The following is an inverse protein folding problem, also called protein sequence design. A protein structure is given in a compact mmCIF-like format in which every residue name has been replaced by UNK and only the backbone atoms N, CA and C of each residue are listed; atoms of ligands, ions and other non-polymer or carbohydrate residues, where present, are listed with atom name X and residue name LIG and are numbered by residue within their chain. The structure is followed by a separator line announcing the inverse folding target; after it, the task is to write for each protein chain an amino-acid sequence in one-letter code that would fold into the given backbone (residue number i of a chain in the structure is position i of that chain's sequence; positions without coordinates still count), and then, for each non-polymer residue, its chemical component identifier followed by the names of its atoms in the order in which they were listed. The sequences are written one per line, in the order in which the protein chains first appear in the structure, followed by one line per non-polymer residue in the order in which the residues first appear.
data_IF_890921435796
#
_entry.id   IF_890921435796
#
_cell.length_a   1.000
_cell.length_b   1.000
_cell.length_c   1.000
_cell.angle_alpha   90.00
_cell.angle_beta   90.00
_cell.angle_gamma   90.00
#
_symmetry.space_group_name_H-M   'P 1'
#
loop_
_entity.id
_entity.type
_entity.pdbx_description
1 polymer ?
#
# COMPACT_ATOMS: atom_id res chain seq x y z
N UNK A 1 -6.40 -15.17 -15.11
CA UNK A 1 -5.34 -15.70 -14.72
C UNK A 1 -4.96 -15.67 -13.48
N UNK A 2 -5.53 -16.34 -12.42
CA UNK A 2 -4.88 -16.32 -10.80
C UNK A 2 -3.86 -15.86 -10.53
N UNK A 3 -4.49 -15.03 -9.64
CA UNK A 3 -3.39 -14.24 -8.63
C UNK A 3 -2.39 -15.29 -7.66
N UNK A 4 -1.02 -14.85 -7.90
CA UNK A 4 -1.11 -14.94 -6.08
C UNK A 4 -0.95 -14.48 -5.71
N UNK A 5 -2.35 -14.07 -4.90
CA UNK A 5 -2.98 -13.21 -4.00
C UNK A 5 -2.24 -13.66 -2.64
N UNK A 6 -2.03 -12.84 -1.54
CA UNK A 6 -1.97 -13.62 -0.07
C UNK A 6 -2.48 -14.38 0.11
N UNK A 7 -3.69 -15.14 -0.25
CA UNK A 7 -3.86 -16.53 -0.43
C UNK A 7 -3.19 -17.67 -0.44
N UNK A 8 -2.13 -17.34 -1.72
CA UNK A 8 -1.14 -18.20 -2.37
C UNK A 8 -0.05 -18.49 -1.36
N UNK A 9 0.44 -17.54 -0.51
CA UNK A 9 1.09 -17.68 0.77
C UNK A 9 0.98 -18.25 2.16
N UNK A 10 -1.03 -17.98 2.10
CA UNK A 10 -1.44 -18.45 3.18
C UNK A 10 -1.97 -20.01 3.10
N UNK A 11 -2.10 -20.42 1.37
CA UNK A 11 -2.36 -21.60 1.28
C UNK A 11 -1.24 -22.43 1.67
N UNK A 12 0.50 -21.75 1.59
CA UNK A 12 1.82 -22.20 1.63
C UNK A 12 1.99 -22.52 2.91
N UNK A 13 1.15 -21.50 4.26
CA UNK A 13 1.11 -22.13 5.51
C UNK A 13 0.82 -23.30 5.98
N UNK A 14 -0.49 -23.77 4.89
CA UNK A 14 -1.23 -25.43 5.16
C UNK A 14 -0.67 -26.41 4.88
N UNK A 15 0.42 -26.18 4.06
CA UNK A 15 0.87 -27.51 3.08
C UNK A 15 1.65 -28.30 4.84
N UNK A 16 0.94 -28.30 5.80
CA UNK A 16 2.35 -28.84 6.83
C UNK A 16 1.31 -29.89 7.63
N UNK A 17 -0.48 -30.00 6.79
CA UNK A 17 -1.39 -31.24 7.06
C UNK A 17 -1.79 -32.16 6.42
N UNK A 18 -1.14 -32.63 5.60
CA UNK A 18 -0.66 -34.00 5.10
C UNK A 18 0.38 -34.91 4.79
N UNK A 19 1.20 -35.99 5.44
CA UNK A 19 1.88 -36.75 4.83
C UNK A 19 1.72 -37.21 3.39
N UNK A 20 2.34 -37.21 2.39
CA UNK A 20 2.09 -38.02 1.34
C UNK A 20 1.49 -39.28 1.72
N UNK A 21 0.53 -39.65 1.37
CA UNK A 21 0.05 -41.09 1.22
C UNK A 21 0.72 -42.29 0.59
N UNK A 22 1.37 -43.11 1.62
CA UNK A 22 2.12 -44.04 0.67
C UNK A 22 1.49 -44.74 -0.61
N UNK A 23 2.01 -44.68 -1.31
CA UNK A 23 1.66 -45.43 -2.80
C UNK A 23 1.69 -46.82 -2.38
N UNK A 24 -0.02 -47.25 -2.87
CA UNK A 24 -0.92 -48.22 -2.72
C UNK A 24 -0.38 -49.18 -3.40
N UNK A 25 -0.18 -50.66 -3.47
CA UNK A 25 0.59 -51.79 -4.35
C UNK A 25 -0.79 -51.60 -5.57
N UNK A 26 0.70 -51.67 -6.95
CA UNK A 26 0.00 -52.25 -8.09
C UNK A 26 -0.88 -53.42 -8.33
N UNK A 27 -2.48 -53.03 -8.78
CA UNK A 27 -3.31 -53.67 -9.26
C UNK A 27 -2.68 -53.85 -10.92
N UNK A 28 -2.41 -54.91 -11.31
CA UNK A 28 -1.87 -55.35 -12.52
C UNK A 28 -2.83 -54.63 -13.82
N UNK A 29 -2.08 -54.32 -15.34
CA UNK A 29 -3.12 -54.21 -16.18
C UNK A 29 -2.90 -55.11 -17.58
N UNK A 30 -4.46 -55.51 -17.36
CA UNK A 30 -4.64 -56.42 -18.56
C UNK A 30 -4.86 -55.81 -20.08
N UNK A 31 -4.34 -55.41 -20.99
CA UNK A 31 -4.17 -55.28 -22.21
C UNK A 31 -2.88 -54.29 -22.95
N UNK A 32 -2.09 -54.54 -24.25
CA UNK A 32 -1.02 -54.48 -24.58
C UNK A 32 -1.66 -53.01 -25.44
N UNK A 33 -0.91 -51.59 -25.28
CA UNK A 33 -1.20 -50.70 -26.22
C UNK A 33 0.10 -50.45 -27.09
N UNK A 34 0.41 -50.05 -28.47
CA UNK A 34 1.42 -50.21 -28.90
C UNK A 34 2.62 -49.19 -28.12
N UNK A 35 4.01 -49.59 -28.39
CA UNK A 35 4.88 -48.31 -27.56
C UNK A 35 4.79 -47.48 -28.11
N UNK A 36 4.70 -46.14 -27.10
CA UNK A 36 4.48 -44.65 -27.55
C UNK A 36 6.30 -44.64 -27.10
N UNK A 37 6.73 -44.38 -28.47
CA UNK A 37 8.24 -43.70 -28.29
C UNK A 37 8.16 -42.79 -27.61
N UNK A 38 9.34 -42.76 -26.95
CA UNK A 38 9.94 -41.34 -25.90
C UNK A 38 9.72 -40.40 -26.43
N UNK A 39 9.12 -39.50 -26.45
CA UNK A 39 9.19 -37.99 -27.49
C UNK A 39 10.48 -37.44 -26.48
N UNK A 40 11.24 -37.22 -27.48
CA UNK A 40 12.82 -36.87 -27.16
C UNK A 40 12.35 -35.21 -26.58
N UNK A 41 12.55 -35.09 -25.47
CA UNK A 41 12.30 -33.93 -24.29
C UNK A 41 13.67 -32.82 -25.00
N UNK A 42 13.09 -31.86 -26.10
CA UNK A 42 14.35 -31.40 -26.23
C UNK A 42 14.12 -30.09 -25.39
N UNK A 43 16.07 -30.58 -24.87
CA UNK A 43 16.24 -29.12 -23.89
C UNK A 43 15.51 -27.98 -23.94
N UNK A 44 14.84 -27.75 -23.02
CA UNK A 44 14.46 -26.07 -22.97
C UNK A 44 15.93 -25.19 -22.91
N UNK A 45 16.67 -24.61 -23.73
CA UNK A 45 17.47 -23.52 -23.23
C UNK A 45 17.56 -22.89 -22.42
N UNK A 46 18.15 -23.33 -21.22
CA UNK A 46 18.89 -22.53 -19.80
C UNK A 46 19.15 -21.42 -20.56
N UNK A 47 19.13 -20.54 -20.09
CA UNK A 47 19.84 -19.10 -19.79
C UNK A 47 20.78 -19.26 -18.60
N UNK A 48 22.00 -19.06 -18.62
CA UNK A 48 23.17 -18.58 -17.56
C UNK A 48 22.36 -18.01 -16.07
N UNK A 49 21.64 -18.38 -14.92
CA UNK A 49 21.57 -17.84 -13.86
C UNK A 49 21.68 -16.44 -13.83
N UNK A 50 23.11 -16.12 -14.11
CA UNK A 50 23.59 -15.01 -13.70
C UNK A 50 23.01 -13.78 -14.60
N UNK A 51 23.43 -14.21 -16.13
CA UNK A 51 22.45 -13.39 -17.15
C UNK A 51 20.96 -13.06 -16.89
N UNK A 52 20.11 -13.91 -16.55
CA UNK A 52 18.82 -13.72 -16.28
C UNK A 52 18.77 -12.83 -14.88
N UNK A 53 19.50 -12.78 -13.96
CA UNK A 53 19.72 -12.42 -12.75
C UNK A 53 19.53 -10.85 -13.28
N UNK A 54 20.87 -10.46 -13.75
CA UNK A 54 21.42 -9.05 -14.50
C UNK A 54 20.14 -8.37 -15.26
N UNK A 55 19.23 -9.58 -16.17
CA UNK A 55 18.16 -8.87 -16.61
C UNK A 55 17.12 -8.44 -16.08
N UNK A 56 16.81 -9.42 -15.05
CA UNK A 56 15.78 -9.53 -14.35
C UNK A 56 15.99 -8.20 -12.94
N UNK A 57 17.20 -8.06 -12.37
CA UNK A 57 17.61 -6.67 -11.75
C UNK A 57 17.36 -6.01 -12.28
N UNK A 58 17.80 -5.58 -13.50
CA UNK A 58 17.84 -4.43 -14.60
C UNK A 58 15.95 -4.08 -14.17
N UNK A 59 14.86 -5.12 -14.66
CA UNK A 59 13.35 -4.85 -15.14
C UNK A 59 12.37 -4.79 -13.62
N UNK A 60 13.28 -4.98 -12.22
CA UNK A 60 12.93 -5.42 -11.09
C UNK A 60 13.84 -3.96 -10.21
N UNK A 61 14.90 -3.10 -10.81
CA UNK A 61 15.84 -2.22 -10.12
C UNK A 61 14.30 -1.01 -9.33
N UNK A 62 13.74 -0.75 -10.06
CA UNK A 62 12.93 0.37 -9.99
C UNK A 62 12.18 -0.09 -8.77
N UNK A 63 11.93 -1.12 -8.35
CA UNK A 63 11.09 -1.87 -7.68
C UNK A 63 9.73 -1.83 -7.86
N UNK A 64 9.73 -2.37 -9.28
CA UNK A 64 8.00 -2.79 -10.30
C UNK A 64 7.24 -3.75 -9.78
N UNK A 65 6.58 -3.59 -8.59
CA UNK A 65 5.66 -4.60 -8.35
C UNK A 65 4.99 -5.75 -9.41
N UNK A 66 4.49 -4.91 -10.60
CA UNK A 66 4.32 -5.52 -11.98
C UNK A 66 5.25 -6.61 -12.62
N UNK A 67 6.54 -5.91 -12.39
CA UNK A 67 7.73 -6.95 -12.93
C UNK A 67 8.14 -7.54 -12.14
N UNK A 68 8.28 -6.76 -10.57
CA UNK A 68 8.02 -8.52 -9.35
C UNK A 68 7.52 -9.37 -9.44
N UNK A 69 6.00 -9.22 -10.04
CA UNK A 69 5.22 -10.39 -9.78
C UNK A 69 5.66 -11.41 -10.90
N UNK A 70 5.88 -10.69 -12.19
CA UNK A 70 6.40 -11.63 -13.68
C UNK A 70 7.68 -12.00 -13.10
N UNK A 71 8.61 -11.86 -12.52
CA UNK A 71 9.94 -12.61 -12.07
C UNK A 71 10.06 -13.87 -11.08
N UNK A 72 8.91 -13.29 -10.35
CA UNK A 72 8.67 -14.53 -9.38
C UNK A 72 7.90 -15.57 -9.69
N UNK A 73 7.28 -15.91 -11.12
CA UNK A 73 6.58 -16.78 -11.67
C UNK A 73 7.75 -17.22 -12.91
N UNK A 74 9.07 -16.58 -13.51
CA UNK A 74 9.54 -17.34 -13.95
C UNK A 74 10.03 -18.71 -13.66
N UNK A 75 10.46 -18.93 -12.57
CA UNK A 75 11.66 -20.04 -12.47
C UNK A 75 11.61 -19.76 -10.29
N UNK A 76 11.87 -20.89 -9.79
CA UNK A 76 12.31 -20.97 -8.59
C UNK A 76 13.38 -20.45 -8.07
N UNK A 77 14.35 -20.09 -8.72
CA UNK A 77 15.70 -19.63 -8.56
C UNK A 77 15.12 -18.05 -8.65
N UNK A 78 14.63 -17.26 -9.25
CA UNK A 78 13.96 -15.63 -9.29
C UNK A 78 13.04 -15.40 -8.03
N UNK A 79 12.31 -16.24 -8.42
CA UNK A 79 11.15 -16.70 -6.84
C UNK A 79 12.06 -16.28 -5.85
N UNK A 80 13.32 -17.10 -5.10
CA UNK A 80 14.15 -17.03 -4.29
C UNK A 80 14.75 -15.56 -4.10
N UNK A 81 14.59 -15.18 -4.85
CA UNK A 81 15.47 -14.10 -5.13
C UNK A 81 14.50 -13.09 -5.02
N UNK A 82 13.77 -12.96 -5.24
CA UNK A 82 12.92 -11.55 -5.61
C UNK A 82 11.40 -11.70 -4.44
N UNK A 83 11.27 -12.71 -4.02
CA UNK A 83 9.79 -12.61 -2.78
C UNK A 83 10.43 -11.33 -1.74
N UNK A 84 11.30 -11.21 -1.69
CA UNK A 84 10.98 -10.64 -0.25
C UNK A 84 10.73 -9.52 -0.92
N UNK A 85 11.08 -8.86 -2.11
CA UNK A 85 10.81 -7.52 -2.00
C UNK A 85 9.30 -7.44 -2.43
N UNK A 86 8.69 -8.66 -3.22
CA UNK A 86 7.24 -8.71 -3.46
C UNK A 86 6.18 -8.17 -2.49
N UNK A 87 6.82 -8.68 -0.82
CA UNK A 87 5.89 -8.70 0.01
C UNK A 87 6.07 -7.05 0.62
N UNK A 88 6.86 -6.38 0.27
CA UNK A 88 7.10 -5.13 0.74
C UNK A 88 6.00 -4.00 1.01
N UNK A 89 5.16 -4.69 -0.50
CA UNK A 89 3.61 -4.05 -0.87
C UNK A 89 2.65 -4.78 -0.20
N UNK A 90 1.52 -4.35 0.18
CA UNK A 90 0.17 -5.18 0.57
C UNK A 90 -1.03 -4.35 0.57
N UNK A 91 -1.86 -4.90 -0.48
CA UNK A 91 -3.11 -4.20 -0.65
C UNK A 91 -4.24 -5.36 0.06
N UNK A 92 -4.43 -4.58 0.78
CA UNK A 92 -6.08 -4.87 1.34
C UNK A 92 -7.46 -4.87 1.12
N UNK A 93 -7.90 -5.74 0.66
CA UNK A 93 -9.22 -5.29 0.07
C UNK A 93 -10.03 -6.15 1.06
N UNK A 94 -11.68 -6.03 0.35
CA UNK A 94 -12.27 -7.07 1.02
C UNK A 94 -12.66 -8.25 0.33
N UNK A 95 -11.76 -8.65 0.02
CA UNK A 95 -11.59 -10.35 -0.88
C UNK A 95 -10.81 -10.99 0.06
N UNK A 96 -9.88 -9.95 0.40
CA UNK A 96 -8.78 -10.67 1.28
C UNK A 96 -8.15 -10.28 3.08
N UNK A 97 -9.02 -9.36 3.14
CA UNK A 97 -8.92 -8.64 4.41
C UNK A 97 -9.97 -10.27 6.36
N UNK A 98 -10.78 -10.60 5.63
CA UNK A 98 -11.13 -11.97 5.88
C UNK A 98 -9.72 -13.22 6.30
N UNK A 99 -9.53 -13.39 5.65
CA UNK A 99 -7.74 -14.33 5.49
C UNK A 99 -6.71 -13.88 6.33
N UNK A 100 -6.53 -12.16 6.21
CA UNK A 100 -5.85 -11.73 7.10
C UNK A 100 -5.90 -11.97 8.93
N UNK A 101 -7.18 -11.73 8.56
CA UNK A 101 -7.83 -11.74 10.64
C UNK A 101 -7.77 -12.95 11.10
N UNK A 102 -8.59 -13.77 10.02
CA UNK A 102 -7.91 -15.36 10.13
C UNK A 102 -6.55 -15.82 10.98
N UNK A 103 -5.85 -15.42 9.72
CA UNK A 103 -4.66 -15.92 10.28
C UNK A 103 -3.71 -15.24 11.24
N UNK A 104 -3.98 -13.75 11.11
CA UNK A 104 -3.52 -12.91 12.42
C UNK A 104 -4.57 -13.99 13.90
N UNK A 105 -5.56 -14.49 13.87
CA UNK A 105 -5.96 -15.20 15.16
C UNK A 105 -5.31 -16.42 15.20
N UNK A 106 -5.05 -17.26 14.05
CA UNK A 106 -4.56 -18.45 14.58
C UNK A 106 -3.46 -18.49 14.71
N UNK A 107 -2.41 -17.20 14.35
CA UNK A 107 -0.87 -17.31 14.52
C UNK A 107 -0.34 -16.59 15.56
N UNK A 108 -1.45 -15.77 16.28
CA UNK A 108 -1.20 -14.68 17.74
C UNK A 108 -1.99 -14.97 18.78
N UNK A 109 -3.04 -15.96 18.72
CA UNK A 109 -3.80 -16.29 19.72
C UNK A 109 -2.81 -16.57 21.01
N UNK A 110 -3.42 -16.08 22.07
CA UNK A 110 -2.51 -15.82 23.26
C UNK A 110 -3.29 -17.48 24.50
N UNK A 111 -4.21 -18.19 24.10
CA UNK A 111 -4.91 -18.92 24.80
C UNK A 111 -4.18 -20.50 24.54
N UNK A 112 -3.82 -21.17 25.47
CA UNK A 112 -3.21 -22.54 25.52
C UNK A 112 -4.10 -23.78 24.71
N UNK A 113 -5.09 -23.77 24.22
CA UNK A 113 -5.33 -25.05 23.33
C UNK A 113 -4.71 -24.85 22.31
N UNK A 114 -3.42 -25.32 22.00
CA UNK A 114 -3.03 -25.66 20.46
C UNK A 114 -2.08 -24.24 20.18
N UNK A 115 -1.01 -23.60 20.93
CA UNK A 115 -0.03 -22.80 20.33
C UNK A 115 0.07 -22.62 19.40
N UNK A 116 -0.29 -22.40 17.74
CA UNK A 116 0.36 -22.38 16.39
C UNK A 116 1.87 -22.80 16.82
N UNK A 117 2.43 -23.80 15.98
CA UNK A 117 3.91 -23.74 15.88
C UNK A 117 4.78 -23.11 15.79
N UNK A 118 5.95 -22.39 16.71
CA UNK A 118 6.61 -21.02 16.80
C UNK A 118 6.79 -20.75 15.27
N UNK A 119 7.30 -21.62 14.31
CA UNK A 119 7.45 -21.24 13.33
C UNK A 119 6.18 -20.36 12.14
N UNK A 120 5.20 -21.13 12.19
CA UNK A 120 4.51 -20.74 11.49
C UNK A 120 4.07 -18.84 12.18
N UNK A 121 4.15 -18.90 13.22
CA UNK A 121 4.04 -17.65 13.96
C UNK A 121 5.00 -17.00 13.18
N UNK A 122 6.28 -17.50 13.49
CA UNK A 122 7.11 -16.53 13.46
C UNK A 122 7.58 -15.96 11.87
N UNK A 123 7.08 -16.98 10.94
CA UNK A 123 6.80 -16.90 9.67
C UNK A 123 5.79 -15.50 9.36
N UNK A 124 4.63 -15.61 9.83
CA UNK A 124 2.98 -14.35 9.42
C UNK A 124 3.80 -13.03 10.23
N UNK A 125 4.38 -12.97 11.59
CA UNK A 125 4.94 -12.23 11.94
C UNK A 125 6.64 -11.20 11.36
N UNK A 126 6.75 -12.61 10.64
CA UNK A 126 8.20 -11.91 9.67
C UNK A 126 7.76 -10.84 8.14
N UNK A 127 6.52 -12.37 7.78
CA UNK A 127 5.52 -11.27 6.45
C UNK A 127 4.83 -9.82 6.85
N UNK A 128 4.54 -9.72 8.31
CA UNK A 128 4.06 -8.82 8.49
C UNK A 128 4.90 -7.09 8.47
N UNK A 129 5.90 -8.31 9.51
CA UNK A 129 7.14 -6.76 9.48
C UNK A 129 8.09 -6.42 7.95
N UNK A 130 7.76 -7.29 7.28
CA UNK A 130 8.39 -6.94 6.19
C UNK A 130 7.79 -5.90 4.85
N UNK A 131 6.30 -5.79 5.21
CA UNK A 131 5.61 -4.92 4.43
C UNK A 131 5.97 -2.95 5.01
N UNK A 132 6.02 -2.66 4.12
CA UNK A 132 6.10 -1.04 4.15
C UNK A 132 5.65 -0.18 3.56
N UNK A 133 4.97 -0.53 2.11
CA UNK A 133 3.72 0.11 1.81
C UNK A 133 2.31 -0.46 2.07
N UNK A 134 1.58 -0.17 2.61
CA UNK A 134 0.34 -1.01 2.71
C UNK A 134 -0.58 0.10 2.51
N UNK A 135 -1.49 -0.69 1.43
CA UNK A 135 -2.22 0.02 0.78
C UNK A 135 -4.17 -0.85 1.55
N UNK A 136 -4.65 0.72 1.54
CA UNK A 136 -6.37 0.25 2.35
C UNK A 136 -7.16 0.74 1.54
N UNK A 137 -8.10 -0.22 0.72
CA UNK A 137 -9.40 -0.03 -0.29
C UNK A 137 -10.34 0.86 0.62
N UNK A 138 -10.67 0.91 1.18
CA UNK A 138 -12.42 0.67 1.82
C UNK A 138 -12.80 0.51 3.19
N UNK A 139 -13.51 1.07 3.84
CA UNK A 139 -14.27 0.86 5.46
C UNK A 139 -13.74 -0.54 6.05
N UNK A 140 -14.77 -1.08 5.21
CA UNK A 140 -14.79 -3.11 6.32
C UNK A 140 -13.33 -3.66 5.99
N UNK A 141 -11.85 -2.99 5.26
CA UNK A 141 -10.67 -3.20 5.09
C UNK A 141 -10.02 -2.81 6.28
N UNK A 142 -10.55 -1.26 6.94
CA UNK A 142 -9.91 -0.66 7.72
C UNK A 142 -10.06 -0.77 8.96
N UNK A 143 -10.95 -1.60 8.82
CA UNK A 143 -12.38 -1.84 10.29
C UNK A 143 -11.23 -3.02 10.87
N UNK A 144 -11.42 -3.90 10.04
CA UNK A 144 -10.54 -5.70 10.41
C UNK A 144 -9.35 -5.41 10.61
N UNK A 145 -8.60 -3.84 10.08
CA UNK A 145 -7.33 -4.09 10.01
C UNK A 145 -7.00 -3.70 12.09
N UNK A 146 -8.09 -2.26 12.13
CA UNK A 146 -7.97 -2.11 13.11
C UNK A 146 -8.19 -3.05 14.47
N UNK A 147 -9.01 -3.57 14.23
CA UNK A 147 -9.64 -5.01 14.98
C UNK A 147 -8.57 -5.80 15.60
N UNK A 148 -7.61 -6.27 14.30
CA UNK A 148 -6.41 -7.13 14.63
C UNK A 148 -5.07 -6.57 15.88
N UNK A 149 -5.91 -5.13 15.17
CA UNK A 149 -4.10 -4.27 15.96
C UNK A 149 -4.82 -3.85 17.25
N UNK A 150 -5.57 -3.71 17.55
CA UNK A 150 -6.25 -3.53 19.18
C UNK A 150 -6.78 -4.63 19.98
N UNK A 151 -6.61 -5.61 19.60
CA UNK A 151 -6.95 -7.59 19.93
C UNK A 151 -6.00 -7.45 21.02
N UNK A 152 -6.38 -7.88 22.52
CA UNK A 152 -5.66 -7.83 23.82
C UNK A 152 -5.21 -9.19 23.32
N UNK A 153 -6.17 -10.26 22.80
CA UNK A 153 -5.99 -11.54 22.67
C UNK A 153 -5.04 -11.82 22.00
N UNK A 154 -4.19 -11.38 20.90
CA UNK A 154 -3.60 -11.45 20.04
C UNK A 154 -2.03 -10.87 20.36
N UNK A 155 -1.48 -11.76 20.64
CA UNK A 155 0.16 -11.32 21.43
C UNK A 155 0.81 -10.80 19.85
N UNK A 156 1.31 -9.77 20.30
CA UNK A 156 2.17 -8.81 19.43
C UNK A 156 1.61 -7.95 18.27
N UNK A 157 -0.12 -8.07 18.77
CA UNK A 157 -1.05 -7.48 17.20
C UNK A 157 -0.41 -5.87 17.39
N UNK A 158 -0.21 -5.56 17.30
CA UNK A 158 -0.16 -4.01 18.11
C UNK A 158 1.11 -3.53 16.92
N UNK A 159 2.48 -4.68 17.13
CA UNK A 159 3.76 -4.29 16.37
C UNK A 159 3.69 -4.55 15.24
N UNK A 160 2.09 -5.42 14.31
CA UNK A 160 2.64 -6.22 13.24
C UNK A 160 2.70 -5.56 12.07
N UNK A 161 2.33 -4.11 11.78
CA UNK A 161 2.94 -3.65 10.56
C UNK A 161 3.91 -2.29 11.31
N UNK A 162 5.13 -2.85 12.15
CA UNK A 162 5.96 -2.19 12.88
C UNK A 162 7.36 -1.04 11.71
N UNK A 163 6.88 -2.03 10.50
CA UNK A 163 7.96 -1.57 9.37
C UNK A 163 6.73 -0.61 8.36
N UNK A 164 5.65 -0.41 8.25
CA UNK A 164 4.95 0.14 7.60
C UNK A 164 5.35 2.01 7.42
N UNK A 165 6.07 2.03 6.62
CA UNK A 165 5.94 3.85 5.83
C UNK A 165 5.15 4.85 5.55
N UNK A 166 4.69 3.81 4.43
CA UNK A 166 3.91 4.30 3.46
C UNK A 166 2.38 3.64 3.60
N UNK A 167 1.67 4.59 3.77
CA UNK A 167 0.34 4.56 3.83
C UNK A 167 -0.60 5.01 2.44
N UNK A 168 -1.42 3.93 1.64
CA UNK A 168 -1.90 4.49 0.78
C UNK A 168 -3.04 4.32 0.86
N UNK A 169 -4.08 5.52 0.86
CA UNK A 169 -5.74 5.49 0.51
C UNK A 169 -6.21 5.82 -0.36
N UNK A 170 -6.97 4.62 -0.45
CA UNK A 170 -8.02 4.66 -1.88
C UNK A 170 -9.39 5.78 -1.68
N UNK A 171 -10.27 5.89 -2.69
CA UNK A 171 -11.43 6.51 -2.53
C UNK A 171 -12.51 6.27 -2.18
N UNK A 172 -13.15 4.88 -2.04
CA UNK A 172 -14.01 4.34 -1.04
C UNK A 172 -13.70 4.60 0.61
N UNK A 173 -12.31 4.30 1.12
CA UNK A 173 -11.94 4.59 2.44
C UNK A 173 -12.12 5.78 2.96
N UNK A 174 -11.72 7.13 1.92
CA UNK A 174 -11.64 8.50 1.35
C UNK A 174 -13.45 8.99 1.86
N UNK A 175 -14.11 8.15 1.20
CA UNK A 175 -15.29 8.68 1.56
C UNK A 175 -16.03 8.10 2.83
N UNK A 176 -15.88 7.01 3.30
CA UNK A 176 -16.19 6.74 4.74
C UNK A 176 -15.83 7.53 5.90
N UNK A 177 -14.56 8.83 5.57
CA UNK A 177 -14.33 9.83 6.35
C UNK A 177 -15.54 10.37 6.34
N UNK A 178 -16.56 10.10 7.25
CA UNK A 178 -17.61 11.64 7.52
C UNK A 178 -17.79 12.27 8.61
N UNK A 179 -17.64 13.54 8.66
CA UNK A 179 -18.06 14.61 9.11
C UNK A 179 -18.63 14.11 10.21
N UNK A 180 -19.91 14.01 10.08
CA UNK A 180 -20.72 13.84 11.16
C UNK A 180 -20.47 12.53 12.38
N UNK A 181 -19.72 11.76 12.31
CA UNK A 181 -18.75 10.83 13.15
C UNK A 181 -17.88 11.38 14.10
N UNK A 182 -17.50 12.52 14.24
CA UNK A 182 -17.08 13.35 14.97
C UNK A 182 -17.41 13.63 16.20
N UNK A 183 -19.08 13.62 16.83
CA UNK A 183 -19.42 13.61 17.81
C UNK A 183 -19.74 12.18 18.35
N UNK A 184 -19.50 10.82 17.72
CA UNK A 184 -19.63 9.53 18.07
C UNK A 184 -18.96 9.53 19.21
N UNK A 185 -19.30 9.07 20.31
CA UNK A 185 -18.31 9.38 21.61
C UNK A 185 -18.06 7.44 22.14
N UNK A 186 -18.88 6.80 21.14
CA UNK A 186 -19.35 5.71 21.59
C UNK A 186 -18.00 4.79 21.06
N UNK A 187 -18.30 3.37 21.32
CA UNK A 187 -17.17 2.11 21.73
C UNK A 187 -17.02 1.87 20.04
N UNK A 188 -17.58 1.97 19.56
CA UNK A 188 -18.42 1.73 17.55
C UNK A 188 -16.57 2.17 17.23
N UNK A 189 -16.51 1.27 16.02
CA UNK A 189 -15.13 1.67 15.23
C UNK A 189 -15.98 2.37 14.26
N UNK A 190 -16.05 3.95 14.59
CA UNK A 190 -16.59 4.80 13.62
C UNK A 190 -15.29 5.74 12.77
N UNK A 191 -15.11 6.43 11.62
CA UNK A 191 -14.16 6.55 10.86
C UNK A 191 -13.10 7.24 11.18
N UNK A 192 -13.41 8.29 12.48
CA UNK A 192 -12.35 9.08 13.45
C UNK A 192 -11.15 7.91 13.92
N UNK A 193 -12.12 7.10 14.84
CA UNK A 193 -11.61 5.96 15.98
C UNK A 193 -10.62 4.93 15.25
N UNK A 194 -11.03 4.52 14.12
CA UNK A 194 -10.19 4.01 12.90
C UNK A 194 -9.03 4.75 12.63
N UNK A 195 -9.31 6.06 11.72
CA UNK A 195 -7.97 6.59 11.91
C UNK A 195 -6.94 6.66 12.89
N UNK A 196 -7.13 7.41 14.25
CA UNK A 196 -6.72 7.34 15.36
C UNK A 196 -5.79 6.18 15.50
N UNK A 197 -6.48 5.17 15.55
CA UNK A 197 -5.91 3.68 15.41
C UNK A 197 -4.63 3.62 14.82
N UNK A 198 -5.03 3.77 13.27
CA UNK A 198 -4.12 3.27 12.13
C UNK A 198 -2.91 3.98 12.46
N UNK A 199 -3.70 5.55 12.76
CA UNK A 199 -1.76 6.28 13.11
C UNK A 199 -1.12 6.14 14.16
N UNK A 200 -1.67 5.85 15.26
CA UNK A 200 -1.05 5.19 16.52
C UNK A 200 -0.67 3.56 16.50
N UNK A 201 -0.76 2.92 15.59
CA UNK A 201 -0.04 1.60 14.93
C UNK A 201 1.04 1.39 14.38
N UNK A 202 0.42 1.68 13.55
CA UNK A 202 1.23 1.89 12.02
C UNK A 202 2.03 3.00 11.78
N UNK A 203 2.51 4.13 12.34
CA UNK A 203 3.23 5.70 12.40
C UNK A 203 3.49 5.66 10.93
N UNK A 204 2.96 5.78 10.33
CA UNK A 204 3.14 6.44 8.46
C UNK A 204 4.29 7.55 8.69
N UNK A 205 5.45 7.20 8.17
CA UNK A 205 6.49 8.24 7.42
C UNK A 205 5.62 9.15 6.34
N UNK A 206 5.01 8.59 5.32
CA UNK A 206 4.22 9.30 4.13
C UNK A 206 2.94 8.62 3.81
N UNK A 207 2.23 9.58 3.51
CA UNK A 207 0.66 9.44 3.20
C UNK A 207 0.57 9.93 1.35
N UNK A 208 -0.27 8.96 1.07
CA UNK A 208 -0.84 8.51 0.00
C UNK A 208 -2.33 8.61 -0.08
N UNK A 209 -2.80 9.64 -1.06
CA UNK A 209 -4.41 9.64 -1.16
C UNK A 209 -4.90 9.96 -2.48
N UNK A 210 -5.48 8.45 -3.13
CA UNK A 210 -5.86 8.56 -4.56
C UNK A 210 -6.39 9.73 -5.15
N UNK A 211 -7.13 10.18 -4.78
CA UNK A 211 -8.10 11.29 -4.72
C UNK A 211 -8.90 12.15 -3.48
N UNK A 212 -8.27 13.38 -4.44
CA UNK A 212 -9.22 14.20 -2.97
C UNK A 212 -10.51 15.19 -4.00
N UNK A 213 -11.96 14.76 -4.28
CA UNK A 213 -12.42 15.66 -5.06
C UNK A 213 -12.28 16.97 -5.65
N UNK A 214 -12.15 17.46 -7.05
CA UNK A 214 -11.93 19.12 -6.83
C UNK A 214 -12.56 19.88 -6.71
N UNK A 215 -14.10 19.97 -6.79
CA UNK A 215 -15.56 20.71 -6.13
C UNK A 215 -14.95 21.19 -5.22
N UNK A 216 -14.83 20.29 -4.09
CA UNK A 216 -14.48 21.29 -3.02
C UNK A 216 -13.15 21.53 -2.01
N UNK A 217 -11.95 21.56 -2.61
CA UNK A 217 -10.99 22.36 -2.57
C UNK A 217 -10.63 24.11 -2.24
N UNK A 218 -11.60 24.56 -3.40
CA UNK A 218 -11.59 26.22 -2.76
C UNK A 218 -12.00 26.28 -1.89
N UNK A 219 -12.43 26.08 -0.84
CA UNK A 219 -12.66 25.81 0.76
C UNK A 219 -12.01 25.28 1.37
N UNK A 220 -11.03 26.05 2.21
CA UNK A 220 -10.28 25.77 3.32
C UNK A 220 -10.93 24.69 4.38
N UNK A 221 -12.33 25.27 4.68
CA UNK A 221 -13.70 24.59 5.31
C UNK A 221 -14.15 23.29 5.22
N UNK A 222 -14.13 23.00 3.54
CA UNK A 222 -14.67 21.73 2.61
C UNK A 222 -14.36 20.67 3.60
N UNK A 223 -15.67 19.78 3.47
CA UNK A 223 -14.84 18.38 3.82
C UNK A 223 -13.91 17.67 4.18
N UNK A 224 -13.56 17.43 2.38
CA UNK A 224 -12.51 16.82 1.71
C UNK A 224 -11.21 16.73 2.74
N UNK A 225 -10.89 18.63 2.77
CA UNK A 225 -9.93 19.62 3.25
C UNK A 225 -9.79 18.93 4.69
N UNK A 226 -11.26 19.11 5.56
CA UNK A 226 -10.30 19.12 7.14
C UNK A 226 -10.89 17.13 7.51
N UNK A 227 -11.20 16.17 6.48
CA UNK A 227 -11.16 15.19 6.27
C UNK A 227 -9.00 14.55 6.52
N UNK A 228 -8.49 15.55 5.78
CA UNK A 228 -7.11 15.17 5.61
C UNK A 228 -6.31 15.55 6.82
N UNK A 229 -6.67 16.74 7.09
CA UNK A 229 -6.16 17.92 8.70
C UNK A 229 -6.79 16.69 9.55
N UNK A 230 -7.59 16.14 10.26
CA UNK A 230 -7.70 15.11 11.17
C UNK A 230 -6.88 14.12 10.96
N UNK A 231 -7.27 13.56 9.57
CA UNK A 231 -6.56 12.25 9.47
C UNK A 231 -4.85 11.95 10.16
N UNK A 232 -4.06 13.34 9.42
CA UNK A 232 -2.75 13.63 9.97
C UNK A 232 -2.74 13.90 11.35
N UNK A 233 -3.89 14.31 12.09
CA UNK A 233 -4.00 14.62 13.11
C UNK A 233 -3.27 13.88 14.13
N UNK A 234 -2.16 14.69 14.67
CA UNK A 234 -1.02 13.52 15.50
C UNK A 234 0.10 12.46 15.20
N UNK A 235 -0.06 12.41 13.85
CA UNK A 235 0.55 11.79 12.49
C UNK A 235 2.04 12.48 12.57
N UNK A 236 2.88 11.87 12.62
CA UNK A 236 4.45 12.55 12.13
C UNK A 236 4.58 12.39 10.76
N UNK A 237 4.12 13.32 9.73
CA UNK A 237 4.24 12.83 8.35
C UNK A 237 5.47 13.54 8.01
N UNK A 238 6.29 12.50 6.86
CA UNK A 238 7.58 13.57 6.48
C UNK A 238 7.46 14.51 5.25
N UNK A 239 6.16 13.33 4.38
CA UNK A 239 5.80 13.62 3.12
C UNK A 239 4.34 13.03 3.15
N UNK A 240 3.47 13.64 2.06
CA UNK A 240 2.29 13.14 1.13
C UNK A 240 2.42 13.15 0.16
N UNK A 241 1.66 12.51 -0.28
CA UNK A 241 1.22 12.50 -1.81
C UNK A 241 -0.41 12.51 -2.20
N UNK A 242 -0.96 13.31 -3.16
CA UNK A 242 -1.98 13.51 -3.53
C UNK A 242 -1.76 13.11 -5.36
N UNK A 243 -2.48 11.90 -5.38
CA UNK A 243 -2.64 11.30 -6.69
C UNK A 243 -4.23 11.70 -7.37
N UNK A 244 -3.76 11.49 -8.61
CA UNK A 244 -5.18 12.09 -9.55
C UNK A 244 -5.72 13.68 -9.25
N UNK A 245 -4.88 14.43 -8.43
CA UNK A 245 -5.46 15.58 -7.87
C UNK A 245 -6.15 16.54 -9.01
N UNK A 246 -7.37 16.61 -8.71
CA UNK A 246 -7.95 17.34 -10.16
C UNK A 246 -8.40 18.83 -9.43
N UNK A 247 -8.79 19.56 -10.72
CA UNK A 247 -8.91 20.91 -10.07
C UNK A 247 -7.47 22.01 -10.43
N UNK A 248 -7.30 23.59 -10.28
CA UNK A 248 -6.66 24.33 -10.38
C UNK A 248 -5.72 24.93 -8.86
N UNK A 249 -6.69 24.52 -7.71
CA UNK A 249 -6.11 24.52 -6.30
C UNK A 249 -5.68 23.39 -5.90
N UNK A 250 -4.31 23.84 -5.41
CA UNK A 250 -3.59 22.38 -4.59
C UNK A 250 -3.31 23.23 -3.13
N UNK A 251 -4.22 21.78 -2.29
CA UNK A 251 -4.42 22.12 -0.98
C UNK A 251 -2.90 22.08 -0.27
N UNK A 252 -2.20 22.60 0.37
CA UNK A 252 -0.93 22.85 1.41
C UNK A 252 -1.61 22.32 2.93
N UNK A 253 -1.44 21.59 3.32
CA UNK A 253 -1.79 20.07 4.43
C UNK A 253 -0.47 21.16 5.39
N UNK A 254 -1.27 21.56 6.83
CA UNK A 254 -0.14 21.54 7.58
C UNK A 254 0.30 20.68 8.30
N UNK A 255 1.83 21.26 8.94
CA UNK A 255 2.71 20.35 9.55
C UNK A 255 3.20 18.82 8.56
N UNK A 256 3.28 19.09 7.29
CA UNK A 256 3.87 17.90 6.42
C UNK A 256 5.07 19.00 5.48
N UNK A 257 5.87 18.28 5.62
CA UNK A 257 7.19 19.32 5.23
C UNK A 257 7.59 18.95 4.02
N UNK A 258 6.83 17.70 2.80
CA UNK A 258 7.08 17.60 1.49
C UNK A 258 5.47 17.26 0.69
N UNK A 259 5.02 17.90 0.09
CA UNK A 259 3.60 17.78 -0.65
C UNK A 259 3.81 17.44 -1.88
N UNK A 260 3.54 16.18 -2.56
CA UNK A 260 3.61 16.27 -4.16
C UNK A 260 2.12 16.16 -4.70
N UNK A 261 2.01 16.83 -5.58
CA UNK A 261 0.49 16.59 -6.71
C UNK A 261 1.28 15.99 -7.90
N UNK A 262 0.34 15.09 -8.09
CA UNK A 262 0.10 14.24 -9.54
C UNK A 262 -1.30 14.86 -9.73
N UNK A 263 -1.27 16.34 -10.36
CA UNK A 263 -2.51 16.77 -11.05
C UNK A 263 -3.24 16.13 -12.50
N UNK A 264 -4.55 15.99 -12.32
CA UNK A 264 -5.14 14.91 -13.68
C UNK A 264 -6.05 16.53 -14.24
N UNK A 265 -4.99 17.50 -14.66
CA UNK A 265 -5.70 18.82 -15.28
C UNK A 265 -6.84 18.35 -16.64
N UNK A 266 -8.49 18.84 -16.02
CA UNK A 266 -8.74 19.08 -17.82
C UNK A 266 -8.22 19.96 -18.58
N UNK A 267 -8.36 19.52 -19.86
CA UNK A 267 -8.01 20.15 -21.45
C UNK A 267 -7.92 21.53 -20.98
N UNK A 268 -6.51 22.15 -21.23
CA UNK A 268 -6.62 24.15 -21.06
C UNK A 268 -6.54 24.88 -19.90
N UNK A 269 -6.58 23.97 -18.92
CA UNK A 269 -6.25 24.96 -17.73
C UNK A 269 -4.79 24.76 -17.50
N UNK A 270 -4.11 26.52 -17.41
CA UNK A 270 -2.36 26.47 -17.34
C UNK A 270 -1.87 27.32 -15.72
N UNK A 271 -2.78 27.03 -14.83
CA UNK A 271 -2.27 27.81 -13.65
C UNK A 271 -3.01 26.59 -12.38
N UNK A 272 -1.75 26.12 -11.85
CA UNK A 272 -2.21 25.70 -10.29
C UNK A 272 -2.22 26.71 -9.38
N UNK A 273 -2.81 27.19 -8.61
CA UNK A 273 -2.83 27.84 -7.13
C UNK A 273 -2.60 27.19 -5.95
N UNK A 274 -1.79 27.39 -5.34
CA UNK A 274 -1.63 26.63 -3.99
C UNK A 274 -2.57 27.66 -3.04
N UNK A 275 -3.14 26.87 -1.98
CA UNK A 275 -4.25 27.47 -0.93
C UNK A 275 -3.81 26.44 0.18
N UNK A 276 -3.55 27.18 1.64
CA UNK A 276 -3.69 26.74 2.77
C UNK A 276 -4.64 25.76 3.27
N UNK A 277 -4.57 24.84 3.61
CA UNK A 277 -6.02 23.99 4.24
C UNK A 277 -6.51 24.42 5.21
N UNK A 278 -5.89 25.36 5.95
CA UNK A 278 -6.51 26.03 7.21
C UNK A 278 -6.87 27.25 7.37
N UNK A 279 -7.48 28.11 7.83
CA UNK A 279 -7.33 29.50 8.08
C UNK A 279 -6.79 30.09 8.63
N UNK A 280 -5.88 29.55 9.77
CA UNK A 280 -4.88 29.72 11.18
C UNK A 280 -3.54 29.51 10.18
N UNK A 281 -2.78 30.57 10.23
CA UNK A 281 -1.54 30.58 9.87
C UNK A 281 -0.37 30.45 10.98
N UNK A 282 -0.51 29.70 12.18
CA UNK A 282 -0.03 29.21 13.01
C UNK A 282 1.41 28.25 13.23
N UNK A 283 1.24 27.51 11.85
CA UNK A 283 2.28 26.71 11.29
C UNK A 283 3.87 27.12 10.84
N UNK A 284 4.75 27.40 11.87
CA UNK A 284 6.19 27.54 11.26
C UNK A 284 6.59 26.73 10.34
N UNK A 285 6.24 25.43 10.11
CA UNK A 285 6.77 24.21 9.32
C UNK A 285 7.20 24.76 8.29
N UNK A 286 8.23 25.00 7.33
CA UNK A 286 8.59 25.13 5.97
C UNK A 286 8.42 23.83 4.99
N UNK A 287 7.47 24.16 4.28
CA UNK A 287 6.90 23.45 3.10
C UNK A 287 7.38 23.20 1.67
N UNK A 288 8.15 22.16 1.33
CA UNK A 288 8.83 22.02 -0.05
C UNK A 288 7.17 21.54 -0.93
N UNK A 289 7.13 21.65 -1.81
CA UNK A 289 5.98 21.35 -3.15
C UNK A 289 6.17 20.67 -4.13
N UNK A 290 5.85 19.69 -4.67
CA UNK A 290 6.33 19.24 -6.02
C UNK A 290 5.13 18.81 -6.78
N UNK A 291 5.19 18.98 -8.06
CA UNK A 291 4.29 19.39 -8.98
C UNK A 291 4.21 18.27 -10.55
N UNK A 292 3.56 17.54 -10.27
CA UNK A 292 4.41 16.41 -11.57
C UNK A 292 2.97 16.44 -12.88
N UNK A 293 3.58 16.63 -13.85
CA UNK A 293 2.21 17.06 -14.89
C UNK A 293 2.98 16.88 -15.92
N UNK A 294 2.45 16.76 -17.30
CA UNK A 294 2.48 17.09 -18.83
C UNK A 294 3.21 17.84 -19.28
N UNK A 295 3.38 19.13 -18.88
CA UNK A 295 3.40 20.10 -19.73
C UNK A 295 3.71 21.69 -18.98
N UNK A 296 4.75 22.37 -19.75
CA UNK A 296 6.13 23.17 -19.45
C UNK A 296 5.37 24.20 -19.17
N UNK A 297 4.74 24.80 -19.80
CA UNK A 297 3.48 26.40 -19.51
C UNK A 297 3.21 26.44 -18.19
N UNK A 298 3.20 26.24 -17.27
CA UNK A 298 2.88 26.69 -15.91
C UNK A 298 2.96 27.23 -14.80
N UNK A 299 2.49 28.32 -14.61
CA UNK A 299 2.62 29.28 -13.32
C UNK A 299 1.96 28.31 -12.14
N UNK A 300 2.83 28.45 -10.98
CA UNK A 300 1.99 28.56 -9.81
C UNK A 300 2.19 29.98 -8.67
N UNK A 301 0.95 29.79 -8.76
CA UNK A 301 0.46 30.89 -7.53
C UNK A 301 0.46 30.73 -6.14
N UNK A 302 1.79 31.26 -5.60
CA UNK A 302 1.95 31.05 -3.81
C UNK A 302 1.08 32.40 -3.58
N UNK A 303 0.09 32.26 -2.63
CA UNK A 303 -0.50 33.49 -2.12
C UNK A 303 -0.10 33.96 -0.90
N UNK A 304 -0.18 35.27 -0.69
CA UNK A 304 0.51 35.89 0.28
C UNK A 304 0.61 35.26 1.98
N UNK A 305 -0.05 34.62 2.18
CA UNK A 305 -0.39 33.77 3.48
C UNK A 305 0.16 32.33 3.44
N UNK A 306 0.72 31.93 2.30
CA UNK A 306 1.62 31.03 1.94
C UNK A 306 3.11 31.43 2.16
N UNK A 307 3.74 32.41 1.32
CA UNK A 307 4.94 33.52 1.69
C UNK A 307 5.69 33.01 2.75
N UNK A 308 4.80 33.22 3.79
CA UNK A 308 6.17 32.61 5.42
C UNK A 308 6.52 31.45 5.44
N UNK A 309 5.63 30.26 4.60
CA UNK A 309 5.95 28.74 4.64
C UNK A 309 6.73 28.10 3.54
N UNK A 310 5.63 28.70 2.77
CA UNK A 310 6.68 27.94 1.01
C UNK A 310 7.56 29.33 0.23
N UNK A 311 8.43 29.22 0.36
CA UNK A 311 9.65 30.38 -1.01
C UNK A 311 8.92 29.89 -2.23
N UNK A 312 9.43 30.37 -3.12
CA UNK A 312 9.51 30.68 -4.55
C UNK A 312 10.72 29.53 -4.85
N UNK A 313 11.24 29.13 -4.44
CA UNK A 313 12.19 28.02 -4.33
C UNK A 313 11.91 26.88 -4.09
N UNK A 314 11.11 26.93 -2.91
CA UNK A 314 10.59 25.54 -2.67
C UNK A 314 9.85 24.77 -3.55
N UNK A 315 8.97 25.46 -4.44
CA UNK A 315 8.09 24.75 -5.25
C UNK A 315 8.62 24.42 -6.89
N UNK A 316 9.13 23.12 -6.70
CA UNK A 316 9.22 22.33 -7.65
C UNK A 316 8.26 21.69 -9.06
N UNK A 317 8.34 21.86 -10.33
CA UNK A 317 7.75 21.49 -11.03
C UNK A 317 8.34 20.45 -12.40
N UNK A 318 7.92 19.39 -12.12
CA UNK A 318 8.30 18.26 -13.13
C UNK A 318 7.84 17.91 -14.04
N UNK A 319 7.93 17.44 -15.50
CA UNK A 319 7.30 17.62 -16.80
C UNK A 319 7.63 15.42 -16.97
N UNK A 320 6.99 15.37 -16.23
CA UNK A 320 6.29 13.76 -16.11
C UNK A 320 5.34 13.83 -14.66
N UNK A 321 4.00 13.40 -15.75
CA UNK A 321 2.54 13.40 -14.75
C UNK A 321 2.59 11.62 -14.18
N UNK A 322 3.82 11.15 -14.86
CA UNK A 322 3.95 9.15 -14.75
C UNK A 322 3.99 9.02 -13.12
N UNK A 323 2.67 8.26 -12.52
CA UNK A 323 3.09 8.02 -11.03
C UNK A 323 3.94 7.24 -10.54
N UNK A 324 5.49 7.21 -11.65
CA UNK A 324 6.40 5.94 -11.97
C UNK A 324 7.18 7.05 -10.99
N UNK A 325 7.24 8.15 -10.46
CA UNK A 325 8.17 8.69 -9.71
C UNK A 325 7.89 8.88 -8.41
N UNK A 326 6.28 8.72 -8.08
CA UNK A 326 5.58 8.38 -6.66
C UNK A 326 6.02 8.07 -5.20
N UNK A 327 6.93 8.15 -4.10
CA UNK A 327 7.04 7.26 -3.45
C UNK A 327 6.58 5.56 -3.46
N UNK A 328 5.00 6.19 -3.03
CA UNK A 328 4.11 4.57 -3.06
C UNK A 328 3.85 4.25 -4.14
N UNK A 329 4.09 4.85 -5.92
CA UNK A 329 3.72 4.23 -6.68
C UNK A 329 5.41 3.91 -7.53
N UNK A 330 6.52 4.02 -6.70
CA UNK A 330 7.85 3.41 -7.93
C UNK A 330 7.69 2.35 -8.58
N UNK A 331 7.32 1.68 -9.09
CA UNK A 331 6.85 1.56 -10.11
C UNK A 331 5.51 0.14 -9.86
N UNK A 332 4.34 0.59 -9.95
CA UNK A 332 3.29 -0.48 -9.63
C UNK A 332 3.58 -1.41 -11.10
#
# INVERSE_FOLDING_TARGET
MALLSFQHFLDGLDDSLTPPAAPAPALAPTSPSPPREPKKKIPIPKFADDLLSAIFDLFTATGNFAHLKIAVQVNTFLYNRYQPRLYRYIKFDKYNIDDFQLHATLNLASSDSQSPPRRNRDRFLNLCHSIIHLEITDEETSQKIVQVLISRELRGSQTLFKSVEYLILRNEFMRFLQKVDYHALDRTLHSKRVVQLLGRYLKPRHLCIENLRAYDKKNSKSPEVWKVEILKGGWKLDSMTLHHDVGSTRMIFTDVPLQQFFPNPPLGVSSSVLAPSTEDDTCYTKTKVEIYQDYSNHSVIVPADLQNRIKVGDVKIYEESSLGRCTCCVRS
#
